data_IF_349257331627
#
_entry.id   IF_349257331627
#
_cell.length_a   1.000
_cell.length_b   1.000
_cell.length_c   1.000
_cell.angle_alpha   90.00
_cell.angle_beta   90.00
_cell.angle_gamma   90.00
#
_symmetry.space_group_name_H-M   'P 1'
#
loop_
_entity.id
_entity.type
_entity.pdbx_description
1 polymer ?
#
# COMPACT_ATOMS: atom_id res chain seq x y z
N UNK A 1 -6.65 -19.20 -5.34
CA UNK A 1 -6.89 -17.89 -5.89
C UNK A 1 -7.41 -16.88 -5.93
N UNK A 2 -7.66 -15.97 -4.74
CA UNK A 2 -8.86 -14.79 -4.63
C UNK A 2 -8.94 -13.96 -6.18
N UNK A 3 -9.96 -13.33 -6.72
CA UNK A 3 -9.99 -12.57 -7.40
C UNK A 3 -8.99 -11.37 -6.95
N UNK A 4 -8.83 -10.75 -7.82
CA UNK A 4 -7.54 -9.38 -8.41
C UNK A 4 -8.96 -8.43 -7.92
N UNK A 5 -8.76 -7.30 -7.05
CA UNK A 5 -9.43 -6.50 -6.94
C UNK A 5 -8.96 -4.94 -7.64
N UNK A 6 -9.50 -4.67 -8.59
CA UNK A 6 -8.82 -3.42 -9.08
C UNK A 6 -9.65 -2.02 -8.25
N UNK A 7 -8.78 -1.03 -8.50
CA UNK A 7 -9.43 0.14 -7.91
C UNK A 7 -10.41 0.77 -9.05
N UNK A 8 -10.11 0.49 -10.08
CA UNK A 8 -10.76 1.20 -11.30
C UNK A 8 -10.06 2.78 -11.33
N UNK A 9 -8.66 3.14 -10.61
CA UNK A 9 -7.76 3.98 -11.20
C UNK A 9 -6.72 3.97 -11.41
N UNK A 10 -6.54 3.87 -12.79
CA UNK A 10 -5.27 3.61 -14.06
C UNK A 10 -4.22 3.46 -13.70
N UNK A 11 -3.98 4.12 -12.63
CA UNK A 11 -2.73 4.55 -11.78
C UNK A 11 -2.11 3.93 -10.70
N UNK A 12 -3.02 3.86 -9.81
CA UNK A 12 -3.34 3.44 -8.58
C UNK A 12 -3.37 1.39 -9.32
N UNK A 13 -3.76 0.71 -9.73
CA UNK A 13 -3.78 -0.24 -10.57
C UNK A 13 -2.45 -0.44 -10.96
N UNK A 14 -2.02 -0.21 -11.77
CA UNK A 14 -0.61 0.20 -12.60
C UNK A 14 0.59 0.00 -11.28
N UNK A 15 0.12 1.03 -10.07
CA UNK A 15 0.91 0.77 -8.72
C UNK A 15 1.01 -0.95 -7.89
N UNK A 16 -0.23 -0.89 -8.15
CA UNK A 16 -0.73 -2.51 -6.79
C UNK A 16 0.22 -3.69 -7.68
N UNK A 17 0.09 -3.62 -9.33
CA UNK A 17 0.52 -4.93 -10.12
C UNK A 17 2.50 -4.53 -9.82
N UNK A 18 2.91 -2.91 -9.97
CA UNK A 18 4.06 -2.96 -10.08
C UNK A 18 4.69 -3.50 -8.32
N UNK A 19 3.84 -3.33 -7.41
CA UNK A 19 4.07 -3.69 -6.39
C UNK A 19 4.45 -5.52 -5.89
N UNK A 20 2.95 -5.45 -6.30
CA UNK A 20 2.76 -7.38 -6.79
C UNK A 20 4.72 -7.47 -7.36
N UNK A 21 4.37 -7.58 -8.54
CA UNK A 21 5.81 -7.69 -9.30
C UNK A 21 7.38 -7.78 -8.43
N UNK A 22 7.41 -6.14 -7.65
CA UNK A 22 8.41 -5.98 -6.86
C UNK A 22 8.46 -6.92 -5.55
N UNK A 23 7.60 -7.08 -4.87
CA UNK A 23 7.65 -7.94 -3.83
C UNK A 23 7.99 -9.67 -4.08
N UNK A 24 7.32 -9.64 -5.34
CA UNK A 24 7.33 -11.09 -6.01
C UNK A 24 9.04 -11.87 -6.24
N UNK A 25 9.61 -10.27 -6.95
CA UNK A 25 10.90 -10.29 -6.94
C UNK A 25 11.92 -10.54 -5.93
N UNK A 26 11.86 -10.45 -4.33
CA UNK A 26 12.78 -10.37 -3.52
C UNK A 26 12.98 -12.18 -3.42
N UNK A 27 14.12 -12.37 -3.70
CA UNK A 27 14.27 -13.96 -2.83
C UNK A 27 14.25 -14.00 -1.73
N UNK A 28 14.32 -15.50 -1.34
CA UNK A 28 14.45 -16.05 0.18
C UNK A 28 14.99 -15.22 1.32
N UNK A 29 16.39 -15.28 1.04
CA UNK A 29 17.36 -14.46 1.50
C UNK A 29 17.17 -12.86 1.19
N UNK A 30 16.93 -12.34 0.59
CA UNK A 30 16.62 -10.51 -0.01
C UNK A 30 16.10 -9.48 1.17
N UNK A 31 15.32 -9.93 1.79
CA UNK A 31 14.59 -9.18 2.96
C UNK A 31 15.52 -8.42 3.64
N UNK A 32 16.89 -9.07 4.23
CA UNK A 32 17.68 -7.80 5.15
C UNK A 32 18.78 -7.06 4.26
N UNK A 33 18.43 -7.26 2.84
CA UNK A 33 19.45 -6.61 2.06
C UNK A 33 18.88 -4.74 2.39
N UNK A 34 20.22 -3.95 2.05
CA UNK A 34 20.33 -2.96 2.44
C UNK A 34 19.22 -1.96 0.99
N UNK A 35 18.40 -0.80 1.18
CA UNK A 35 18.07 -0.30 0.37
C UNK A 35 18.10 1.12 0.36
N UNK A 36 18.23 1.94 -0.97
CA UNK A 36 19.04 3.28 -0.71
C UNK A 36 18.19 4.45 0.13
N UNK A 37 17.12 4.00 0.78
CA UNK A 37 16.76 4.03 2.61
C UNK A 37 17.75 4.37 3.30
N UNK A 38 18.19 4.93 3.38
CA UNK A 38 19.81 4.76 4.71
C UNK A 38 18.48 4.62 5.95
N UNK A 39 19.31 3.28 6.53
CA UNK A 39 18.04 2.52 7.97
C UNK A 39 17.41 1.93 7.58
N UNK A 40 17.05 1.48 6.37
CA UNK A 40 15.81 0.36 6.10
C UNK A 40 16.51 -0.25 5.15
N UNK A 41 15.93 -1.56 5.50
CA UNK A 41 16.21 -2.89 4.71
C UNK A 41 15.20 -3.22 3.59
N UNK A 42 15.09 -4.13 2.85
CA UNK A 42 13.79 -4.39 2.20
C UNK A 42 12.86 -4.80 2.85
N UNK A 43 12.68 -5.17 4.07
CA UNK A 43 11.66 -5.75 4.91
C UNK A 43 11.10 -4.32 5.62
N UNK A 44 11.72 -3.56 5.69
CA UNK A 44 11.82 -2.10 6.43
C UNK A 44 10.51 -1.58 5.48
N UNK A 45 11.27 -1.50 3.82
CA UNK A 45 10.50 -0.55 2.84
C UNK A 45 9.35 -1.33 2.48
N UNK A 46 9.23 -2.85 2.22
CA UNK A 46 7.90 -3.76 2.45
C UNK A 46 6.98 -3.29 3.21
N UNK A 47 7.06 -3.59 4.49
CA UNK A 47 6.66 -3.07 5.64
C UNK A 47 5.71 -1.65 5.71
N UNK A 48 6.39 -0.59 5.54
CA UNK A 48 6.28 1.02 5.41
C UNK A 48 4.87 0.86 3.87
N UNK A 49 5.46 0.15 2.83
CA UNK A 49 4.69 0.23 1.55
C UNK A 49 3.25 -0.18 1.98
N UNK A 50 3.50 -1.64 2.75
CA UNK A 50 2.14 -2.20 2.91
C UNK A 50 0.66 -1.42 4.46
N UNK A 51 2.00 -0.52 5.02
CA UNK A 51 1.26 0.34 5.87
C UNK A 51 0.81 1.45 5.15
N UNK A 52 0.90 1.82 4.44
CA UNK A 52 0.70 2.93 3.46
C UNK A 52 -0.78 2.54 3.09
N UNK A 53 -1.17 1.22 2.04
CA UNK A 53 -1.83 1.01 1.61
C UNK A 53 -3.24 0.59 2.39
N UNK A 54 -2.92 0.48 3.93
CA UNK A 54 -3.87 0.24 4.88
C UNK A 54 -4.20 1.78 5.24
N UNK A 55 -3.12 2.19 5.71
CA UNK A 55 -3.12 3.71 5.98
C UNK A 55 -4.71 4.70 4.94
N UNK A 56 -3.51 4.60 3.93
CA UNK A 56 -5.15 5.13 2.92
C UNK A 56 -6.48 4.63 3.03
N UNK A 57 -6.56 3.19 3.40
CA UNK A 57 -7.77 2.67 2.71
C UNK A 57 -8.69 3.31 4.36
N UNK A 58 -7.76 2.98 5.39
CA UNK A 58 -8.63 3.19 6.73
C UNK A 58 -8.86 5.05 7.08
N UNK A 59 -8.58 5.52 5.95
CA UNK A 59 -8.57 7.03 6.47
C UNK A 59 -10.08 7.58 4.92
N UNK A 60 -9.69 7.05 4.16
CA UNK A 60 -10.86 6.65 2.99
C UNK A 60 -12.34 6.16 4.09
N UNK A 61 -12.36 5.23 4.36
CA UNK A 61 -13.22 4.11 4.91
C UNK A 61 -13.65 4.42 6.52
N UNK A 62 -12.93 5.06 7.36
CA UNK A 62 -12.99 4.96 8.86
C UNK A 62 -12.45 3.51 9.72
N UNK A 63 -11.93 2.87 8.94
CA UNK A 63 -11.73 1.43 9.09
C UNK A 63 -10.50 1.68 9.93
N UNK A 64 -9.95 0.46 10.91
CA UNK A 64 -8.57 -0.06 11.47
C UNK A 64 -7.80 0.54 10.49
N UNK A 65 -6.40 1.37 10.81
CA UNK A 65 -5.48 1.48 9.99
C UNK A 65 -4.55 0.42 10.58
N UNK A 66 -3.41 0.46 9.78
CA UNK A 66 -2.08 -0.06 10.41
C UNK A 66 -1.84 -0.85 12.03
N UNK A 67 -1.39 -2.24 11.79
CA UNK A 67 -1.35 -2.67 13.73
C UNK A 67 0.31 -2.00 13.80
N UNK A 68 0.89 -1.80 13.39
CA UNK A 68 2.42 -1.32 13.39
C UNK A 68 2.58 0.13 12.65
N UNK A 69 3.60 0.67 13.30
CA UNK A 69 4.27 2.43 12.63
C UNK A 69 4.62 2.33 11.77
N UNK A 70 4.06 2.46 10.35
CA UNK A 70 4.51 2.51 9.07
C UNK A 70 6.00 3.19 8.84
N UNK A 71 6.13 4.54 9.75
CA UNK A 71 7.38 5.21 9.58
C UNK A 71 8.75 4.50 10.87
N UNK A 72 8.29 3.74 11.79
CA UNK A 72 9.21 3.10 12.18
C UNK A 72 8.67 1.20 12.32
N UNK A 73 8.90 0.50 10.82
CA UNK A 73 8.62 -0.43 10.43
C UNK A 73 9.34 -1.50 10.91
N UNK A 74 8.47 -2.79 11.38
CA UNK A 74 9.37 -4.18 11.91
C UNK A 74 10.30 -4.26 11.12
N UNK A 75 10.74 -5.03 11.78
CA UNK A 75 12.29 -5.94 10.58
C UNK A 75 11.73 -6.90 10.43
N UNK A 76 11.13 -7.76 11.10
CA UNK A 76 10.37 -9.00 10.22
C UNK A 76 9.35 -8.88 9.31
N UNK A 77 9.58 -9.40 7.60
CA UNK A 77 8.53 -9.49 6.85
C UNK A 77 7.23 -10.53 6.86
N UNK A 78 7.05 -11.02 7.89
CA UNK A 78 5.89 -11.82 8.17
C UNK A 78 6.31 -13.47 7.45
N UNK A 79 5.29 -14.25 8.29
CA UNK A 79 5.06 -15.59 7.78
C UNK A 79 4.93 -15.93 6.08
N UNK A 80 3.95 -14.92 5.37
CA UNK A 80 3.60 -15.07 4.32
C UNK A 80 3.83 -13.61 3.63
N UNK A 81 4.81 -12.63 3.31
CA UNK A 81 4.72 -11.27 2.03
C UNK A 81 3.94 -11.49 1.48
N UNK A 82 3.74 -12.00 0.16
CA UNK A 82 2.86 -12.28 -0.68
C UNK A 82 1.23 -11.76 -0.01
N UNK A 83 1.16 -12.78 0.94
CA UNK A 83 -0.41 -12.99 0.70
C UNK A 83 -0.82 -11.55 2.13
N UNK A 84 0.12 -10.85 2.95
CA UNK A 84 0.08 -9.37 3.40
C UNK A 84 -0.26 -8.68 2.28
N UNK A 85 0.41 -8.64 1.33
CA UNK A 85 0.29 -7.46 0.44
C UNK A 85 -0.48 -7.85 -0.19
N UNK A 86 -1.18 -9.07 -0.92
CA UNK A 86 -2.70 -9.11 -1.37
C UNK A 86 -4.22 -8.37 -0.65
N UNK A 87 -4.10 -8.69 1.23
CA UNK A 87 -4.72 -8.08 1.42
C UNK A 87 -4.79 -6.67 1.50
N UNK A 88 -3.47 -6.01 1.91
CA UNK A 88 -3.27 -4.93 1.83
C UNK A 88 -3.98 -3.98 0.46
N UNK A 89 -3.50 -4.42 -0.32
CA UNK A 89 -3.83 -4.03 -1.60
C UNK A 89 -5.23 -4.13 -2.05
N UNK A 90 -5.63 -5.67 -1.61
CA UNK A 90 -7.54 -5.81 -1.72
C UNK A 90 -7.97 -4.55 -0.92
N UNK A 91 -7.50 -4.70 0.55
CA UNK A 91 -8.46 -3.02 1.12
C UNK A 91 -8.34 -2.04 0.69
N UNK A 92 -6.79 -1.82 0.02
CA UNK A 92 -6.86 -0.31 -0.39
C UNK A 92 -7.90 -0.19 -1.84
N UNK A 93 -7.52 -1.02 -2.91
CA UNK A 93 -8.13 -1.13 -4.38
C UNK A 93 -9.74 -0.80 -3.69
N UNK A 94 -10.71 -1.57 -2.73
CA UNK A 94 -12.08 -1.41 -2.23
C UNK A 94 -12.10 0.22 -2.11
N UNK A 95 -11.27 0.60 -1.20
CA UNK A 95 -11.36 1.82 -0.32
C UNK A 95 -11.43 2.92 -1.67
N UNK A 96 -10.73 2.60 -2.43
CA UNK A 96 -10.58 3.84 -4.00
C UNK A 96 -11.55 3.40 -4.80
N UNK A 97 -11.70 2.50 -5.26
CA UNK A 97 -12.79 2.29 -5.99
C UNK A 97 -14.49 2.33 -5.73
N UNK A 98 -14.67 2.94 -3.86
CA UNK A 98 -16.09 3.55 -3.62
C UNK A 98 -15.58 5.24 -3.70
N UNK A 99 -15.11 5.82 -4.09
CA UNK A 99 -14.56 7.62 -4.00
C UNK A 99 -15.08 7.56 -5.73
N UNK A 100 -15.82 8.75 -5.31
CA UNK A 100 -16.58 9.63 -6.23
C UNK A 100 -15.53 10.17 -7.26
N UNK A 101 -15.79 9.71 -8.71
CA UNK A 101 -14.67 10.16 -9.94
C UNK A 101 -14.76 11.85 -9.88
N UNK A 102 -15.89 12.49 -9.41
CA UNK A 102 -16.16 14.01 -9.51
C UNK A 102 -15.69 14.53 -8.23
N UNK A 103 -15.04 13.55 -6.98
CA UNK A 103 -14.55 14.40 -6.24
C UNK A 103 -13.59 15.46 -6.11
N UNK A 104 -13.47 16.48 -6.01
CA UNK A 104 -12.55 17.83 -5.73
C UNK A 104 -11.51 17.18 -4.54
N UNK A 105 -11.69 16.82 -3.78
CA UNK A 105 -10.80 16.23 -2.69
C UNK A 105 -11.71 15.28 -2.15
N UNK A 106 -10.06 14.23 -1.51
CA UNK A 106 -10.38 12.91 -0.61
C UNK A 106 -9.44 12.99 0.03
N UNK A 107 -10.39 12.18 1.75
CA UNK A 107 -9.52 12.90 2.81
C UNK A 107 -8.07 11.28 2.63
N UNK A 108 -7.00 11.99 3.31
CA UNK A 108 -5.33 10.99 3.38
C UNK A 108 -5.26 10.95 4.83
N UNK A 109 -3.86 10.11 5.26
CA UNK A 109 -3.40 10.20 6.18
C UNK A 109 -2.42 11.30 6.39
N UNK A 110 -1.75 11.67 5.29
CA UNK A 110 -0.29 11.93 5.18
C UNK A 110 -0.92 14.09 4.81
N UNK A 111 -0.02 14.71 5.68
CA UNK A 111 -0.14 16.52 5.09
C UNK A 111 -0.44 16.89 4.09
N UNK A 112 -1.37 17.86 3.36
CA UNK A 112 -2.34 17.98 4.11
C UNK A 112 -3.69 17.63 4.36
N UNK A 113 -3.42 16.05 4.78
CA UNK A 113 -4.76 15.11 4.90
C UNK A 113 -6.00 15.35 3.70
N UNK A 114 -5.93 16.23 2.86
CA UNK A 114 -6.83 16.01 1.72
C UNK A 114 -6.03 15.80 0.33
N UNK A 115 -5.89 15.20 -0.72
CA UNK A 115 -6.14 15.11 -2.34
C UNK A 115 -6.85 14.98 -3.05
N UNK A 116 -6.38 15.51 -4.06
CA UNK A 116 -7.42 15.34 -5.44
C UNK A 116 -7.44 14.17 -5.86
N UNK A 117 -8.58 13.54 -6.25
CA UNK A 117 -8.50 12.00 -6.27
C UNK A 117 -7.76 11.60 -7.95
N UNK A 118 -7.65 12.91 -8.66
CA UNK A 118 -7.20 12.87 -10.16
C UNK A 118 -5.65 12.23 -10.06
N UNK A 119 -5.27 12.26 -8.98
CA UNK A 119 -3.99 11.96 -8.88
C UNK A 119 -3.82 10.40 -8.70
N UNK A 120 -4.91 9.74 -8.99
CA UNK A 120 -4.62 8.33 -9.28
C UNK A 120 -5.13 8.28 -10.93
N UNK A 121 -5.52 9.14 -11.48
CA UNK A 121 -5.57 8.91 -12.88
C UNK A 121 -4.68 9.02 -13.90
N UNK A 122 -4.29 8.83 -14.94
CA UNK A 122 -3.99 9.17 -16.17
C UNK A 122 -3.03 10.59 -16.46
#
# INVERSE_FOLDING_TARGET
>A
MGDIIISGWDVLDASHEALRKAVKGVPAGGWSLPTPCSGWDVTKVFKHALGDQIGFAATLTGEPGPSFDPFDPPADPGADPAAELDDALTRSARAWAAVDRDAAEVATPVPPNRMSPWAGST
#
